data_IF_588743590318
#
_entry.id   IF_588743590318
#
_cell.length_a   1.000
_cell.length_b   1.000
_cell.length_c   1.000
_cell.angle_alpha   90.00
_cell.angle_beta   90.00
_cell.angle_gamma   90.00
#
_symmetry.space_group_name_H-M   'P 1'
#
loop_
_entity.id
_entity.type
_entity.pdbx_description
1 polymer ?
#
# COMPACT_ATOMS: atom_id res chain seq x y z
N UNK A 1 1.36 6.11 -11.99
CA UNK A 1 0.36 6.55 -10.56
C UNK A 1 -0.82 7.11 -10.27
N UNK A 2 -0.86 8.13 -11.29
CA UNK A 2 -2.77 9.05 -11.12
C UNK A 2 -3.72 7.88 -11.24
N UNK A 3 -3.35 6.55 -12.66
CA UNK A 3 -4.66 5.89 -12.81
C UNK A 3 -4.87 4.99 -11.27
N UNK A 4 -3.99 4.10 -10.35
CA UNK A 4 -3.88 3.89 -9.48
C UNK A 4 -4.50 4.52 -8.42
N UNK A 5 -4.07 5.63 -8.06
CA UNK A 5 -4.65 6.45 -7.24
C UNK A 5 -6.28 6.57 -7.23
N UNK A 6 -6.90 7.15 -8.68
CA UNK A 6 -8.22 7.14 -8.49
C UNK A 6 -8.96 5.83 -8.88
N UNK A 7 -8.46 4.50 -9.09
CA UNK A 7 -9.22 3.20 -8.95
C UNK A 7 -9.02 2.98 -7.41
N UNK A 8 -8.45 3.25 -6.35
CA UNK A 8 -8.67 3.20 -4.75
C UNK A 8 -9.35 4.34 -4.26
N UNK A 9 -9.64 5.81 -5.10
CA UNK A 9 -10.63 6.94 -4.78
C UNK A 9 -11.96 6.41 -4.92
N UNK A 10 -11.75 5.78 -6.14
CA UNK A 10 -13.01 4.85 -6.09
C UNK A 10 -13.39 3.65 -5.52
N UNK A 11 -13.01 3.45 -5.05
CA UNK A 11 -13.45 2.54 -3.52
C UNK A 11 -13.21 2.80 -2.22
N UNK A 12 -13.24 4.30 -1.83
CA UNK A 12 -13.44 5.42 -0.83
C UNK A 12 -11.71 5.07 0.06
N UNK A 13 -11.42 5.13 -0.75
CA UNK A 13 -9.57 5.65 0.04
C UNK A 13 -9.49 6.77 -0.29
N UNK A 14 -8.54 7.90 0.34
CA UNK A 14 -8.27 8.83 0.23
C UNK A 14 -6.20 9.22 0.42
N UNK A 15 -5.75 9.54 -0.26
CA UNK A 15 -4.43 10.16 -0.01
C UNK A 15 -4.54 10.49 1.34
N UNK A 16 -2.80 9.79 1.95
CA UNK A 16 -2.59 10.77 3.31
C UNK A 16 -0.97 10.55 3.37
N UNK A 17 -0.43 11.33 4.45
CA UNK A 17 0.89 11.62 4.45
C UNK A 17 2.21 10.55 4.43
N UNK A 18 1.24 9.64 5.29
CA UNK A 18 2.15 8.76 5.91
C UNK A 18 1.72 6.82 6.00
N UNK A 19 2.65 5.85 6.26
CA UNK A 19 2.03 4.74 6.53
C UNK A 19 1.79 4.45 8.19
N UNK A 20 1.74 5.13 8.58
CA UNK A 20 1.58 4.66 10.51
C UNK A 20 0.47 3.81 10.37
N UNK A 21 0.31 3.37 11.00
CA UNK A 21 -1.09 2.71 12.03
C UNK A 21 -1.48 3.67 12.35
N UNK A 22 -3.10 3.61 11.76
CA UNK A 22 -4.43 4.41 12.54
C UNK A 22 -5.31 3.30 12.91
N UNK A 23 -5.50 3.33 14.25
CA UNK A 23 -7.02 2.56 14.62
C UNK A 23 -8.23 2.84 13.34
N UNK A 24 -9.30 1.92 13.20
CA UNK A 24 -10.06 2.16 12.20
C UNK A 24 -10.05 2.32 11.03
N UNK A 25 -8.55 2.54 10.54
CA UNK A 25 -8.64 2.48 9.09
C UNK A 25 -7.11 1.38 8.33
N UNK A 26 -7.63 1.49 7.25
CA UNK A 26 -7.01 0.12 6.26
C UNK A 26 -6.02 1.67 5.07
N UNK A 27 -4.92 0.73 5.41
CA UNK A 27 -3.96 1.83 4.38
C UNK A 27 -3.19 0.68 3.07
N UNK A 28 -2.57 1.66 2.15
CA UNK A 28 -2.07 0.58 0.75
C UNK A 28 -1.37 2.05 1.03
N UNK A 29 -0.06 1.56 0.58
CA UNK A 29 1.31 1.74 0.19
C UNK A 29 1.79 1.27 -1.32
N UNK A 30 1.68 2.72 -2.27
CA UNK A 30 2.22 2.10 -3.31
C UNK A 30 3.74 1.71 -3.83
N UNK A 31 4.13 1.45 -4.11
CA UNK A 31 5.89 1.39 -4.44
C UNK A 31 5.58 1.56 -6.04
N UNK A 32 6.67 2.67 -6.45
CA UNK A 32 7.17 2.86 -7.51
C UNK A 32 8.80 3.06 -7.89
N UNK A 33 9.05 2.70 -9.22
CA UNK A 33 10.02 2.88 -9.92
C UNK A 33 10.30 4.49 -10.72
N UNK A 34 11.15 4.64 -11.90
CA UNK A 34 11.49 5.45 -12.69
C UNK A 34 10.19 5.35 -13.98
N UNK A 35 9.96 3.74 -13.98
CA UNK A 35 8.83 3.48 -15.14
C UNK A 35 7.77 3.14 -14.28
N UNK A 36 7.07 4.00 -13.21
CA UNK A 36 6.04 3.50 -12.56
C UNK A 36 5.56 2.96 -11.42
N UNK A 37 4.49 2.73 -11.14
CA UNK A 37 4.11 1.66 -9.71
C UNK A 37 4.43 0.12 -10.42
N UNK A 38 5.17 -0.15 -9.19
CA UNK A 38 5.84 -1.60 -9.42
C UNK A 38 4.57 -2.49 -8.41
N UNK A 39 4.14 -1.78 -7.66
CA UNK A 39 4.02 -3.05 -6.39
C UNK A 39 2.80 -2.04 -5.63
N UNK A 40 2.02 -2.47 -4.70
CA UNK A 40 0.93 -2.27 -3.82
C UNK A 40 0.43 -3.16 -2.67
N UNK A 41 1.02 -2.64 -1.25
CA UNK A 41 0.98 -3.57 0.24
C UNK A 41 -0.60 -2.90 0.70
N UNK A 42 -0.51 -3.53 1.37
CA UNK A 42 -1.98 -3.35 2.44
C UNK A 42 -1.06 -3.48 3.75
N UNK A 43 -1.72 -2.25 4.73
CA UNK A 43 -1.64 -2.45 6.28
C UNK A 43 -2.52 -3.56 6.59
N UNK A 44 -1.77 -4.65 7.89
CA UNK A 44 -2.82 -5.63 8.55
C UNK A 44 -3.11 -4.84 9.75
N UNK A 45 -4.23 -5.43 10.31
CA UNK A 45 -4.68 -4.74 11.74
C UNK A 45 -3.36 -4.69 13.21
N UNK A 46 -2.30 -5.77 12.41
CA UNK A 46 -0.95 -5.80 13.18
C UNK A 46 -0.01 -4.48 13.55
N UNK A 47 -0.40 -3.76 11.98
CA UNK A 47 0.62 -2.65 12.07
C UNK A 47 1.60 -3.21 10.72
N UNK A 48 2.30 -4.50 10.39
CA UNK A 48 2.74 -5.30 9.28
C UNK A 48 1.78 -4.78 7.57
N UNK A 49 2.69 -4.67 7.06
CA UNK A 49 2.46 -4.64 5.19
C UNK A 49 2.64 -6.07 4.68
N UNK A 50 1.24 -6.15 3.95
CA UNK A 50 1.43 -7.68 3.93
C UNK A 50 0.71 -7.39 1.72
N UNK A 51 1.84 -7.84 1.37
CA UNK A 51 1.52 -7.76 -0.73
C UNK A 51 1.73 -9.01 -1.50
N UNK A 52 1.42 -9.21 -2.54
CA UNK A 52 1.33 -10.03 -3.66
C UNK A 52 2.83 -10.46 -4.34
N UNK A 53 3.42 -11.46 -4.39
CA UNK A 53 4.81 -11.81 -4.60
C UNK A 53 4.46 -12.98 -5.38
N UNK A 54 4.63 -12.33 -7.15
CA UNK A 54 4.00 -13.07 -7.93
C UNK A 54 2.75 -13.33 -7.87
N UNK A 55 1.74 -14.39 -8.74
CA UNK A 55 0.61 -14.82 -8.55
C UNK A 55 0.02 -14.98 -7.54
N UNK A 56 0.48 -15.99 -6.35
CA UNK A 56 0.20 -16.78 -5.57
C UNK A 56 0.30 -16.94 -4.17
N UNK A 57 1.95 -15.41 -3.83
CA UNK A 57 1.92 -15.72 -2.51
C UNK A 57 2.06 -14.42 -1.88
N UNK A 58 1.29 -14.07 -0.84
CA UNK A 58 0.78 -12.85 0.26
C UNK A 58 2.27 -13.45 1.08
N UNK A 59 3.15 -12.08 1.30
CA UNK A 59 4.18 -12.16 2.53
C UNK A 59 3.70 -11.46 2.93
N UNK A 60 4.28 -11.14 4.39
CA UNK A 60 4.23 -10.11 5.23
C UNK A 60 5.74 -9.35 5.40
N UNK A 61 5.50 -7.85 5.65
CA UNK A 61 6.98 -7.09 4.96
C UNK A 61 6.93 -5.81 5.99
N UNK A 62 7.96 -5.41 6.48
CA UNK A 62 8.02 -3.50 6.30
C UNK A 62 7.97 -2.94 5.20
N UNK A 63 7.59 -2.06 5.50
CA UNK A 63 7.83 -0.88 4.29
C UNK A 63 9.09 -1.14 3.45
N UNK A 64 10.37 -0.71 4.45
CA UNK A 64 11.55 -0.67 3.85
C UNK A 64 12.04 -2.03 3.22
N UNK A 65 11.33 -2.93 3.88
CA UNK A 65 11.94 -4.66 3.54
C UNK A 65 11.89 -4.84 1.78
N UNK A 66 10.68 -4.01 1.47
CA UNK A 66 10.76 -3.88 -0.17
C UNK A 66 11.10 -3.15 -1.09
N UNK A 67 11.79 -1.89 -0.08
CA UNK A 67 12.49 -0.91 -0.96
C UNK A 67 13.37 -1.68 -1.81
N UNK A 68 14.11 -0.94 -2.80
CA UNK A 68 14.76 -0.93 -4.08
C UNK A 68 14.48 -1.94 -4.93
N UNK A 69 15.57 -2.44 -5.66
CA UNK A 69 15.59 -3.04 -6.74
C UNK A 69 14.52 -3.37 -8.05
N UNK A 70 13.70 -4.40 -7.70
CA UNK A 70 12.73 -4.70 -8.70
C UNK A 70 10.95 -3.87 -8.42
N UNK A 71 11.32 -3.37 -7.23
CA UNK A 71 10.11 -3.01 -6.41
C UNK A 71 9.96 -1.71 -6.17
N UNK A 72 11.25 -0.66 -6.60
CA UNK A 72 10.99 0.47 -6.05
C UNK A 72 11.08 1.09 -4.97
N UNK A 73 10.31 1.95 -4.78
CA UNK A 73 10.51 3.09 -3.22
C UNK A 73 9.37 3.37 -3.28
N UNK A 74 8.63 3.55 -1.99
CA UNK A 74 7.33 3.97 -1.32
C UNK A 74 6.78 5.28 -2.12
N UNK A 75 6.44 5.85 -2.93
CA UNK A 75 6.09 6.56 -3.17
C UNK A 75 4.64 7.04 -3.17
N UNK A 76 3.74 6.51 -2.88
CA UNK A 76 2.45 7.27 -2.29
C UNK A 76 1.33 6.56 -1.20
N UNK A 77 0.97 6.72 -0.24
CA UNK A 77 -0.23 6.29 0.71
C UNK A 77 -1.25 6.47 0.09
N UNK A 78 -2.11 5.46 0.78
CA UNK A 78 -3.68 5.93 0.56
C UNK A 78 -4.28 5.47 2.00
N UNK A 79 -5.04 5.73 2.72
CA UNK A 79 -6.46 5.60 3.51
C UNK A 79 -7.81 5.16 3.46
N UNK A 80 -8.23 4.38 4.09
CA UNK A 80 -10.10 4.99 4.19
C UNK A 80 -10.10 4.08 5.56
N UNK A 81 -11.51 4.60 6.16
CA UNK A 81 -12.13 3.78 7.29
C UNK A 81 -12.88 2.63 7.09
N UNK A 82 -12.55 1.57 8.05
CA UNK A 82 -12.53 0.05 7.86
C UNK A 82 -14.11 0.60 8.84
N UNK A 83 -15.05 -0.42 8.24
CA UNK A 83 -16.52 -0.30 8.98
C UNK A 83 -16.19 -2.21 9.65
N UNK A 84 -15.59 -1.61 11.35
CA UNK A 84 -15.81 -2.46 12.15
C UNK A 84 -17.16 -3.09 12.17
N UNK A 85 -17.56 -4.07 11.82
CA UNK A 85 -19.04 -4.61 11.82
C UNK A 85 -18.88 -5.96 12.95
#
# INVERSE_FOLDING_TARGET
MDGFVRAFQSLGFQRCDHGDMEEGHEKIAFYADPGGVTHAARQLPSGVWTSKIGKNFDIEHTLAGLEGGQYGSVAAFMKRRVNLG
#
